data_IF_037762371774
#
_entry.id   IF_037762371774
#
_cell.length_a   1.000
_cell.length_b   1.000
_cell.length_c   1.000
_cell.angle_alpha   90.00
_cell.angle_beta   90.00
_cell.angle_gamma   90.00
#
_symmetry.space_group_name_H-M   'P 1'
#
loop_
_entity.id
_entity.type
_entity.pdbx_description
1 polymer ?
#
# COMPACT_ATOMS: atom_id res chain seq x y z
N UNK A 1 30.71 -2.90 -21.11
CA UNK A 1 30.60 -3.76 -20.27
C UNK A 1 29.88 -2.62 -19.12
N UNK A 2 30.62 -1.08 -18.84
CA UNK A 2 29.73 -0.64 -18.18
C UNK A 2 28.61 -0.07 -18.65
N UNK A 3 28.03 -0.05 -20.09
CA UNK A 3 26.19 0.35 -20.36
C UNK A 3 25.73 -1.69 -20.31
N UNK A 4 26.26 -2.15 -19.75
CA UNK A 4 25.41 -3.46 -19.54
C UNK A 4 24.98 -3.35 -17.54
N UNK A 5 26.13 -2.69 -16.97
CA UNK A 5 26.21 -2.32 -15.67
C UNK A 5 25.11 -1.44 -15.33
N UNK A 6 25.01 -0.27 -16.40
CA UNK A 6 23.71 0.40 -16.52
C UNK A 6 22.05 0.52 -16.81
N UNK A 7 22.36 -0.77 -17.53
CA UNK A 7 20.72 -1.18 -18.03
C UNK A 7 20.43 -2.48 -16.92
N UNK A 8 21.22 -3.15 -16.29
CA UNK A 8 20.80 -4.15 -14.91
C UNK A 8 20.60 -3.05 -14.02
N UNK A 9 20.90 -2.01 -13.87
CA UNK A 9 20.77 -1.14 -12.52
C UNK A 9 18.91 -0.61 -12.85
N UNK A 10 18.95 -0.25 -13.57
CA UNK A 10 18.10 0.97 -14.22
C UNK A 10 16.74 -0.35 -14.00
N UNK A 11 16.79 -1.67 -14.98
CA UNK A 11 16.05 -2.69 -14.68
C UNK A 11 15.22 -3.28 -13.27
N UNK A 12 16.59 -2.49 -12.55
CA UNK A 12 16.56 -3.14 -11.19
C UNK A 12 15.45 -2.50 -10.39
N UNK A 13 15.18 -0.70 -10.44
CA UNK A 13 14.58 0.07 -10.18
C UNK A 13 13.50 0.21 -10.80
N UNK A 14 13.14 0.00 -12.12
CA UNK A 14 11.89 -0.46 -12.73
C UNK A 14 10.90 -1.60 -11.69
N UNK A 15 12.10 -2.60 -11.70
CA UNK A 15 10.98 -4.37 -10.77
C UNK A 15 10.33 -3.62 -9.60
N UNK A 16 11.14 -2.47 -9.13
CA UNK A 16 10.90 -1.87 -7.21
C UNK A 16 9.74 -0.92 -7.38
N UNK A 17 9.61 -0.17 -8.39
CA UNK A 17 8.50 0.73 -8.86
C UNK A 17 7.60 0.09 -9.52
N UNK A 18 7.44 -1.36 -10.53
CA UNK A 18 6.44 -1.96 -10.45
C UNK A 18 6.01 -2.76 -9.44
N UNK A 19 6.42 -3.54 -8.47
CA UNK A 19 6.51 -3.70 -7.44
C UNK A 19 5.45 -3.39 -6.15
N UNK A 20 6.11 -2.23 -6.23
CA UNK A 20 4.42 -0.71 -5.86
C UNK A 20 3.65 -0.68 -6.39
N UNK A 21 2.82 -0.70 -7.69
CA UNK A 21 1.85 -1.05 -8.11
C UNK A 21 1.19 -1.68 -7.72
N UNK A 22 1.07 -2.45 -6.55
CA UNK A 22 0.19 -3.38 -6.48
C UNK A 22 -1.47 -2.46 -6.16
N UNK A 23 -2.24 -3.17 -7.12
CA UNK A 23 -3.78 -2.32 -6.71
C UNK A 23 -4.12 -2.90 -5.10
N UNK A 24 -3.98 -4.19 -4.88
CA UNK A 24 -4.49 -4.71 -3.69
C UNK A 24 -3.03 -4.73 -2.54
N UNK A 25 -2.99 -3.93 -1.38
CA UNK A 25 -2.16 -3.91 -0.53
C UNK A 25 -2.92 -5.05 0.51
N UNK A 26 -1.91 -6.02 1.39
CA UNK A 26 -2.46 -6.44 2.67
C UNK A 26 -1.64 -5.28 3.52
N UNK A 27 -1.99 -5.29 5.06
CA UNK A 27 -1.73 -4.75 6.43
C UNK A 27 -0.33 -4.67 6.11
N UNK A 28 0.83 -5.43 5.43
CA UNK A 28 2.43 -5.05 5.53
C UNK A 28 2.48 -4.25 4.73
N UNK A 29 1.89 -4.31 3.26
CA UNK A 29 2.34 -3.65 2.58
C UNK A 29 1.55 -2.22 2.52
N UNK A 30 0.48 -2.01 3.31
CA UNK A 30 -0.08 -0.43 3.56
C UNK A 30 0.68 -0.14 4.41
N UNK A 31 1.39 -0.85 5.74
CA UNK A 31 2.05 -0.11 6.43
C UNK A 31 3.27 0.09 5.97
N UNK A 32 3.92 -0.37 4.69
CA UNK A 32 4.96 0.39 4.02
C UNK A 32 4.70 1.52 3.66
N UNK A 33 3.47 1.37 2.87
CA UNK A 33 3.07 2.45 1.90
C UNK A 33 2.18 4.17 2.70
N UNK A 34 1.96 3.61 3.82
CA UNK A 34 1.62 4.67 4.74
C UNK A 34 2.31 5.18 5.93
N UNK A 35 3.26 4.45 6.12
CA UNK A 35 4.59 4.57 7.18
C UNK A 35 3.55 4.42 8.55
N UNK A 36 1.89 3.54 8.33
CA UNK A 36 1.55 3.60 9.72
C UNK A 36 2.10 2.14 10.15
N UNK A 37 1.92 2.21 11.88
CA UNK A 37 2.09 1.15 12.42
C UNK A 37 0.85 -0.14 12.32
N UNK A 38 1.30 -1.37 12.17
CA UNK A 38 -0.12 -2.37 11.93
C UNK A 38 -1.26 -2.61 12.79
N UNK A 39 -0.60 -1.67 13.87
CA UNK A 39 -2.39 -1.58 15.30
C UNK A 39 -2.48 -0.19 14.98
N UNK A 40 -2.04 0.40 14.19
CA UNK A 40 -3.02 1.81 13.88
C UNK A 40 -3.87 1.38 12.76
N UNK A 41 -3.21 0.41 12.32
CA UNK A 41 -4.45 -0.51 10.81
C UNK A 41 -5.51 -0.17 10.77
N UNK A 42 -5.05 -1.70 12.00
CA UNK A 42 -6.29 -2.19 12.38
C UNK A 42 -7.33 -1.55 13.12
N UNK A 43 -6.67 -0.59 13.92
CA UNK A 43 -7.57 0.37 15.00
C UNK A 43 -8.35 1.12 13.43
N UNK A 44 -7.74 1.72 12.62
CA UNK A 44 -8.43 2.17 11.90
C UNK A 44 -9.64 1.45 10.37
N UNK A 45 -9.21 -0.01 10.48
CA UNK A 45 -10.31 -0.49 10.14
C UNK A 45 -11.21 -0.88 11.10
N UNK A 46 -11.34 -1.42 12.78
CA UNK A 46 -12.29 -1.77 13.03
C UNK A 46 -13.60 -0.25 13.10
N UNK A 47 -12.36 0.85 13.55
CA UNK A 47 -13.78 1.92 13.25
C UNK A 47 -14.26 2.12 11.67
N UNK A 48 -14.17 1.14 11.13
CA UNK A 48 -14.60 1.32 9.48
C UNK A 48 -13.94 2.76 9.03
N UNK A 49 -13.02 3.42 9.46
CA UNK A 49 -12.52 5.33 8.60
C UNK A 49 -11.87 4.50 7.64
N UNK A 50 -11.27 2.96 7.50
CA UNK A 50 -10.79 2.95 6.24
C UNK A 50 -11.52 1.47 5.81
N UNK A 51 -11.86 1.63 4.07
CA UNK A 51 -12.41 0.26 3.46
C UNK A 51 -11.03 -0.60 3.45
N UNK A 52 -11.78 -1.95 3.89
CA UNK A 52 -11.28 -3.24 3.71
C UNK A 52 -11.80 -4.69 2.91
N UNK A 53 -11.69 -5.32 2.16
CA UNK A 53 -11.99 -6.31 1.41
C UNK A 53 -12.12 -6.90 2.42
N UNK A 54 -13.59 -7.66 2.48
CA UNK A 54 -14.38 -8.82 3.26
C UNK A 54 -14.51 -9.74 2.53
N UNK A 55 -13.29 -11.08 2.60
CA UNK A 55 -13.69 -12.22 2.30
C UNK A 55 -13.83 -13.34 3.12
N UNK A 56 -14.78 -13.69 3.18
CA UNK A 56 -15.04 -14.58 4.62
C UNK A 56 -14.11 -16.02 4.78
N UNK A 57 -13.68 -16.04 3.32
CA UNK A 57 -12.68 -17.02 3.21
C UNK A 57 -11.26 -17.21 3.18
N UNK A 58 -10.77 -15.83 3.84
CA UNK A 58 -9.01 -15.18 3.91
C UNK A 58 -8.74 -14.70 4.97
N UNK A 59 -8.28 -15.43 6.03
CA UNK A 59 -7.92 -14.11 7.65
C UNK A 59 -7.04 -13.47 7.62
N UNK A 60 -6.35 -13.27 6.44
CA UNK A 60 -5.94 -11.71 5.91
C UNK A 60 -6.94 -10.32 5.17
N UNK A 61 -6.72 -9.12 6.21
CA UNK A 61 -7.16 -7.88 5.37
C UNK A 61 -6.24 -7.71 3.83
N UNK A 62 -7.09 -7.16 3.28
CA UNK A 62 -6.62 -6.72 2.04
C UNK A 62 -7.45 -5.16 1.65
N UNK A 63 -6.66 -4.33 1.13
CA UNK A 63 -7.10 -2.76 0.78
C UNK A 63 -6.77 -2.39 -0.66
N UNK A 64 -7.66 -1.82 -1.15
CA UNK A 64 -7.49 -0.85 -2.62
C UNK A 64 -6.64 -0.04 -2.36
N UNK A 65 -5.43 0.26 -2.97
CA UNK A 65 -4.85 1.46 -2.98
C UNK A 65 -4.65 2.64 -3.04
N UNK A 66 -5.92 2.54 -4.09
CA UNK A 66 -6.27 4.08 -4.89
C UNK A 66 -7.78 4.11 -3.80
N UNK A 67 -8.23 3.12 -3.30
CA UNK A 67 -9.55 3.22 -2.15
C UNK A 67 -8.82 3.90 -0.87
N UNK A 68 -7.74 3.41 -0.51
CA UNK A 68 -7.44 3.98 0.63
C UNK A 68 -6.44 5.25 1.02
N UNK A 69 -5.90 6.07 -0.18
CA UNK A 69 -5.19 6.93 -0.44
C UNK A 69 -6.13 8.27 -0.73
N UNK A 70 -7.22 7.85 -1.67
CA UNK A 70 -8.79 8.73 -1.54
C UNK A 70 -8.88 9.37 -0.15
N UNK A 71 -9.12 8.67 0.45
CA UNK A 71 -9.67 8.20 2.18
C UNK A 71 -8.63 8.68 2.85
N UNK A 72 -7.39 8.57 2.67
CA UNK A 72 -6.13 9.20 3.68
C UNK A 72 -6.40 10.50 3.27
N UNK A 73 -6.44 11.02 2.12
CA UNK A 73 -6.64 12.73 1.47
C UNK A 73 -7.78 13.35 2.27
N UNK A 74 -9.04 12.95 2.43
CA UNK A 74 -10.16 13.16 2.65
C UNK A 74 -10.56 13.81 4.22
N UNK A 75 -9.46 12.83 4.85
CA UNK A 75 -9.38 13.92 6.07
C UNK A 75 -8.37 14.61 7.01
N UNK A 76 -7.44 15.24 6.08
CA UNK A 76 -6.29 15.69 6.16
C UNK A 76 -7.36 17.35 5.87
N UNK A 77 -7.62 17.59 7.00
CA UNK A 77 -8.35 18.99 7.51
C UNK A 77 -6.86 19.91 7.32
N UNK A 78 -6.51 20.45 6.20
CA UNK A 78 -5.60 21.81 6.27
C UNK A 78 -6.65 22.98 5.71
N UNK A 79 -7.67 23.47 7.10
CA UNK A 79 -8.04 24.34 7.45
C UNK A 79 -7.80 25.33 7.99
#
# INVERSE_FOLDING_TARGET
MENQQDVVTILTEIKGLLAQNKKTLNVEDLAQHTGLSKSKIYKLTQQKLIPMGNNPHIRQKFFDKDTIDARLLVNSDFA
#
